data_IF_326701245374
#
_entry.id   IF_326701245374
#
_cell.length_a   1.000
_cell.length_b   1.000
_cell.length_c   1.000
_cell.angle_alpha   90.00
_cell.angle_beta   90.00
_cell.angle_gamma   90.00
#
_symmetry.space_group_name_H-M   'P 1'
#
loop_
_entity.id
_entity.type
_entity.pdbx_description
1 polymer ?
#
# COMPACT_ATOMS: atom_id res chain seq x y z
N UNK A 1 27.59 -7.87 3.93
CA UNK A 1 27.16 -8.16 2.96
C UNK A 1 25.71 -7.95 2.94
N UNK A 2 24.87 -7.32 1.81
CA UNK A 2 24.26 -6.33 1.99
C UNK A 2 22.92 -6.28 2.51
N UNK A 3 22.16 -5.56 3.26
CA UNK A 3 20.97 -5.81 4.48
C UNK A 3 19.84 -6.86 3.46
N UNK A 4 19.15 -7.79 4.28
CA UNK A 4 18.16 -8.58 3.88
C UNK A 4 17.23 -7.19 4.30
N UNK A 5 17.34 -6.30 3.85
CA UNK A 5 15.92 -5.75 3.89
C UNK A 5 14.31 -6.47 3.67
N UNK A 6 13.69 -7.70 4.92
CA UNK A 6 12.57 -8.03 4.56
C UNK A 6 11.58 -7.08 4.50
N UNK A 7 11.11 -6.79 2.89
CA UNK A 7 10.15 -5.97 2.96
C UNK A 7 8.55 -6.61 3.36
N UNK A 8 7.95 -5.47 4.29
CA UNK A 8 6.72 -5.88 4.96
C UNK A 8 5.60 -6.05 3.82
N UNK A 9 5.00 -7.61 4.25
CA UNK A 9 4.00 -7.85 3.40
C UNK A 9 2.59 -7.53 4.06
N UNK A 10 1.70 -7.95 4.18
CA UNK A 10 0.29 -7.90 3.95
C UNK A 10 -0.14 -8.70 5.54
N UNK A 11 0.40 -9.78 5.61
CA UNK A 11 0.52 -10.82 6.41
C UNK A 11 1.44 -10.03 7.88
N UNK A 12 2.45 -9.43 7.78
CA UNK A 12 3.22 -8.84 8.89
C UNK A 12 3.05 -7.88 9.54
N UNK A 13 1.85 -6.88 8.89
CA UNK A 13 0.56 -5.87 9.15
C UNK A 13 -0.46 -6.53 9.92
N UNK A 14 -1.15 -7.53 9.49
CA UNK A 14 -1.73 -8.47 10.17
C UNK A 14 -1.92 -8.90 11.56
N UNK A 15 -0.26 -9.75 11.85
CA UNK A 15 0.40 -10.36 12.76
C UNK A 15 0.62 -9.36 13.97
N UNK A 16 1.09 -7.65 13.71
CA UNK A 16 1.06 -6.46 14.44
C UNK A 16 -0.25 -5.91 14.84
N UNK A 17 -0.85 -5.91 13.75
CA UNK A 17 -2.51 -5.93 14.79
C UNK A 17 -2.97 -6.50 15.40
N UNK A 18 -3.21 -7.84 15.28
CA UNK A 18 -4.07 -8.85 16.21
C UNK A 18 -3.16 -8.97 17.56
N UNK A 19 -1.78 -9.16 17.27
CA UNK A 19 -0.76 -9.27 18.47
C UNK A 19 -0.04 -8.19 19.76
N UNK A 20 -0.43 -6.99 18.70
CA UNK A 20 0.46 -5.56 19.47
C UNK A 20 -1.02 -4.67 19.47
N UNK A 21 -1.17 -4.20 18.09
CA UNK A 21 -2.32 -2.79 18.11
C UNK A 21 -3.57 -2.76 19.46
N UNK A 22 -3.87 -4.25 19.00
CA UNK A 22 -5.30 -4.50 19.62
C UNK A 22 -5.20 -4.16 21.17
N UNK A 23 -4.48 -4.72 21.77
CA UNK A 23 -3.50 -5.35 22.97
C UNK A 23 -3.37 -3.59 23.79
N UNK A 24 -2.50 -2.88 23.00
CA UNK A 24 -2.24 -1.79 23.33
C UNK A 24 -3.10 -0.56 23.22
N UNK A 25 -4.02 -0.58 22.59
CA UNK A 25 -5.14 0.53 22.33
C UNK A 25 -6.32 0.00 23.64
N UNK A 26 -6.52 -1.46 23.61
CA UNK A 26 -7.36 -1.62 24.85
C UNK A 26 -6.44 -1.25 26.91
N UNK A 27 -5.51 -1.24 26.43
CA UNK A 27 -4.64 -0.95 27.78
C UNK A 27 -4.40 0.42 27.46
N UNK A 28 -4.61 1.22 26.57
CA UNK A 28 -4.79 2.64 26.56
C UNK A 28 -5.99 3.55 26.32
N UNK A 29 -7.45 3.10 26.21
CA UNK A 29 -8.07 3.21 25.94
C UNK A 29 -9.45 2.34 26.73
N UNK A 30 -9.19 1.94 27.67
CA UNK A 30 -9.88 0.67 27.95
C UNK A 30 -11.60 1.08 27.89
N UNK A 31 -12.38 2.22 27.88
CA UNK A 31 -13.67 2.42 27.66
C UNK A 31 -13.81 2.86 26.56
N UNK A 32 -13.23 2.56 25.16
CA UNK A 32 -13.33 3.08 24.03
C UNK A 32 -13.33 1.99 23.01
N UNK A 33 -14.06 2.43 21.90
CA UNK A 33 -14.44 1.04 20.67
C UNK A 33 -13.17 1.86 19.63
N UNK A 34 -12.38 1.15 18.56
CA UNK A 34 -11.63 1.54 17.61
C UNK A 34 -12.26 0.81 16.46
N UNK A 35 -12.24 1.68 15.47
CA UNK A 35 -12.35 1.22 13.82
C UNK A 35 -11.13 1.04 12.96
N UNK A 36 -10.60 0.12 12.87
CA UNK A 36 -9.30 -0.16 12.35
C UNK A 36 -9.93 -0.23 10.51
N UNK A 37 -9.25 0.85 9.43
CA UNK A 37 -9.45 0.58 7.93
C UNK A 37 -8.41 0.19 7.51
N UNK A 38 -7.97 -0.34 6.65
CA UNK A 38 -7.08 -1.20 5.90
C UNK A 38 -7.28 -0.65 4.21
N UNK A 39 -6.23 -0.05 3.86
CA UNK A 39 -6.79 -0.07 2.19
C UNK A 39 -5.97 -0.98 1.83
N UNK A 40 -6.77 -1.85 0.76
CA UNK A 40 -6.00 -3.05 0.36
C UNK A 40 -6.28 -3.10 -1.47
N UNK A 41 -6.33 -1.60 -2.01
CA UNK A 41 -6.00 -1.06 -3.02
C UNK A 41 -5.17 -1.50 -3.53
N UNK A 42 -4.65 -2.45 -4.83
CA UNK A 42 -3.59 -2.60 -5.73
C UNK A 42 -3.63 -2.12 -6.31
N UNK A 43 -2.85 -0.71 -6.27
CA UNK A 43 -3.20 0.96 -6.79
C UNK A 43 -1.46 0.59 -8.35
N UNK A 44 -1.52 -0.89 -8.11
CA UNK A 44 -0.64 -1.01 -9.40
C UNK A 44 -2.01 -1.90 -10.14
N UNK A 45 -2.13 -0.44 -11.25
CA UNK A 45 -2.56 -0.97 -12.25
C UNK A 45 -0.99 -1.11 -12.88
N UNK A 46 -0.63 -2.29 -12.90
CA UNK A 46 -0.05 -2.95 -13.79
C UNK A 46 -0.11 -2.11 -15.30
N UNK A 47 0.66 -1.26 -15.83
CA UNK A 47 0.46 -0.62 -17.06
C UNK A 47 0.24 -2.16 -17.96
N UNK A 48 -0.76 -1.91 -18.39
CA UNK A 48 -0.82 -2.93 -18.88
C UNK A 48 0.08 -2.52 -20.27
N UNK A 49 0.93 -3.20 -20.79
CA UNK A 49 1.96 -3.05 -22.06
C UNK A 49 1.25 -2.61 -23.16
N UNK A 50 -0.06 -2.24 -23.45
CA UNK A 50 -0.49 -1.58 -24.30
C UNK A 50 -1.40 -0.59 -23.83
N UNK A 51 -0.92 0.24 -22.52
CA UNK A 51 -1.57 1.56 -22.45
C UNK A 51 -0.70 2.41 -23.03
N UNK A 52 -1.36 2.83 -24.28
CA UNK A 52 -0.55 3.88 -25.30
C UNK A 52 -0.04 4.97 -24.65
N UNK A 53 1.24 5.11 -24.92
CA UNK A 53 2.45 6.07 -24.79
C UNK A 53 1.69 7.19 -25.34
N UNK A 54 1.43 8.19 -25.58
CA UNK A 54 0.43 9.68 -25.88
C UNK A 54 1.68 10.73 -26.27
N UNK A 55 2.66 9.95 -25.55
CA UNK A 55 4.35 10.40 -25.90
C UNK A 55 4.82 10.38 -27.38
N UNK A 56 3.92 9.69 -27.85
CA UNK A 56 4.55 9.03 -29.37
C UNK A 56 3.64 9.28 -30.54
N UNK A 57 2.88 10.40 -30.39
CA UNK A 57 2.46 10.79 -31.31
C UNK A 57 3.25 12.03 -31.70
N UNK A 58 3.88 11.75 -33.11
CA UNK A 58 4.95 12.67 -33.67
C UNK A 58 3.99 14.24 -33.62
N UNK A 59 5.42 15.18 -33.74
CA UNK A 59 5.64 16.76 -33.61
C UNK A 59 5.42 16.62 -35.69
N UNK A 60 3.64 17.21 -35.86
CA UNK A 60 3.96 17.66 -37.02
C UNK A 60 4.01 19.56 -36.81
N UNK A 61 4.84 20.20 -36.67
CA UNK A 61 4.93 22.03 -36.93
C UNK A 61 4.75 22.25 -38.34
N UNK A 62 3.61 23.08 -38.70
CA UNK A 62 3.68 23.44 -39.86
C UNK A 62 2.40 22.28 -40.52
N UNK A 63 1.48 23.06 -41.88
CA UNK A 63 1.67 24.38 -42.16
C UNK A 63 -0.16 24.76 -41.80
#
# INVERSE_FOLDING_TARGET
GYGKERWWEGKDLVEQVLHLVISLFHSAFPECQALFLFDNATSHTAYASDTLLAHSINLCPGS
#
